data_IF_443601923760
#
_entry.id   IF_443601923760
#
_cell.length_a   1.000
_cell.length_b   1.000
_cell.length_c   1.000
_cell.angle_alpha   90.00
_cell.angle_beta   90.00
_cell.angle_gamma   90.00
#
_symmetry.space_group_name_H-M   'P 1'
#
loop_
_entity.id
_entity.type
_entity.pdbx_description
1 polymer ?
#
# COMPACT_ATOMS: atom_id res chain seq x y z
N UNK A 1 26.35 -2.08 51.31
CA UNK A 1 26.23 -3.89 51.78
C UNK A 1 24.88 -3.69 51.61
N UNK A 2 24.61 -5.29 50.57
CA UNK A 2 23.37 -5.46 50.52
C UNK A 2 23.13 -5.71 48.68
N UNK A 3 23.66 -7.06 48.04
CA UNK A 3 23.08 -7.57 46.96
C UNK A 3 21.79 -8.31 46.87
N UNK A 4 21.85 -8.45 45.20
CA UNK A 4 20.54 -8.34 44.97
C UNK A 4 20.00 -10.21 45.09
N UNK A 5 18.25 -10.10 45.33
CA UNK A 5 17.89 -11.59 44.74
C UNK A 5 17.50 -11.78 42.81
N UNK A 6 18.20 -12.95 42.92
CA UNK A 6 17.83 -13.86 41.49
C UNK A 6 16.70 -14.74 41.50
N UNK A 7 16.15 -14.61 40.52
CA UNK A 7 15.01 -15.59 39.63
C UNK A 7 14.88 -17.06 40.45
N UNK A 8 13.61 -17.36 40.29
CA UNK A 8 13.62 -18.54 39.69
C UNK A 8 11.53 -18.90 39.04
N UNK A 9 10.85 -19.00 38.25
CA UNK A 9 9.62 -19.57 37.77
C UNK A 9 10.11 -20.59 36.81
N UNK A 10 9.70 -21.81 37.24
CA UNK A 10 8.51 -21.86 36.40
C UNK A 10 7.10 -23.17 36.94
N UNK A 11 6.00 -23.00 35.53
CA UNK A 11 4.86 -23.25 36.16
C UNK A 11 4.68 -24.51 34.79
N UNK A 12 4.70 -25.22 35.15
CA UNK A 12 3.96 -26.70 34.45
C UNK A 12 3.17 -27.59 34.97
N UNK A 13 1.75 -27.59 34.42
CA UNK A 13 0.79 -28.32 35.13
C UNK A 13 -0.27 -28.07 33.70
N UNK A 14 -0.25 -29.25 32.78
CA UNK A 14 -1.87 -30.11 32.77
C UNK A 14 -1.41 -30.98 31.02
N UNK A 15 -1.18 -32.75 31.88
CA UNK A 15 -1.49 -33.24 30.63
C UNK A 15 -2.47 -34.33 31.21
N UNK A 16 -3.50 -34.93 31.03
CA UNK A 16 -4.57 -35.97 31.00
C UNK A 16 -5.14 -36.03 30.18
N UNK A 17 -4.92 -37.74 30.72
CA UNK A 17 -5.89 -38.25 28.88
C UNK A 17 -6.86 -39.14 30.38
N UNK A 18 -8.07 -39.19 29.18
CA UNK A 18 -8.31 -41.19 29.70
C UNK A 18 -9.37 -41.31 28.49
N UNK A 19 -8.42 -42.67 27.78
CA UNK A 19 -9.08 -44.03 27.49
C UNK A 19 -10.63 -44.17 26.90
N UNK A 20 -10.17 -45.48 25.71
CA UNK A 20 -11.29 -46.58 25.86
C UNK A 20 -12.64 -46.04 24.53
N UNK A 21 -12.54 -46.73 23.22
CA UNK A 21 -12.88 -47.91 23.04
C UNK A 21 -12.66 -48.75 21.94
N UNK A 22 -12.60 -49.95 22.11
CA UNK A 22 -12.63 -50.81 21.20
C UNK A 22 -13.75 -51.35 19.97
N UNK A 23 -13.68 -51.39 18.48
CA UNK A 23 -14.48 -52.59 18.09
C UNK A 23 -13.87 -52.97 17.03
N UNK A 24 -13.07 -54.14 16.74
CA UNK A 24 -13.29 -55.32 16.10
C UNK A 24 -13.27 -55.04 14.71
N UNK A 25 -12.73 -56.05 13.88
CA UNK A 25 -12.83 -57.65 12.88
C UNK A 25 -11.72 -56.63 11.93
N UNK A 26 -11.51 -57.03 10.78
CA UNK A 26 -10.86 -58.77 10.74
C UNK A 26 -10.66 -59.24 9.25
N UNK A 27 -9.13 -59.53 9.11
CA UNK A 27 -9.15 -60.34 7.39
C UNK A 27 -7.73 -60.63 7.35
N UNK A 28 -6.85 -61.65 7.01
CA UNK A 28 -6.35 -62.55 6.44
C UNK A 28 -5.89 -62.06 5.21
N UNK A 29 -4.44 -62.43 5.00
CA UNK A 29 -3.65 -63.11 4.02
C UNK A 29 -3.41 -62.48 2.93
N UNK A 30 -1.98 -62.35 2.18
CA UNK A 30 -1.38 -61.70 1.39
C UNK A 30 -1.38 -63.03 -0.24
N UNK A 31 -1.68 -62.10 -1.28
CA UNK A 31 -1.02 -62.09 -3.00
C UNK A 31 -1.74 -63.77 -3.63
N UNK A 32 -1.95 -62.98 -4.94
CA UNK A 32 -0.76 -63.67 -6.21
C UNK A 32 -0.75 -62.06 -7.28
N UNK A 33 0.09 -62.64 -7.79
CA UNK A 33 0.87 -61.55 -8.60
C UNK A 33 0.27 -60.87 -10.04
N UNK A 34 0.14 -59.42 -10.01
CA UNK A 34 -0.42 -58.55 -11.26
C UNK A 34 1.08 -57.72 -12.27
N UNK A 35 0.77 -59.02 -12.97
CA UNK A 35 0.96 -58.25 -14.56
C UNK A 35 1.84 -56.99 -14.85
N UNK A 36 2.93 -57.13 -14.85
CA UNK A 36 4.06 -55.98 -15.26
C UNK A 36 3.95 -55.38 -16.66
N UNK A 37 2.98 -53.81 -16.63
CA UNK A 37 2.42 -52.90 -17.77
C UNK A 37 4.16 -52.02 -17.84
N UNK A 38 4.26 -52.12 -18.96
CA UNK A 38 5.91 -51.19 -19.05
C UNK A 38 5.46 -49.21 -18.96
N UNK A 39 6.07 -48.73 -17.98
CA UNK A 39 6.33 -47.15 -18.07
C UNK A 39 6.70 -46.64 -19.30
N UNK A 40 6.05 -46.57 -20.21
CA UNK A 40 5.87 -45.57 -21.42
C UNK A 40 6.29 -43.64 -21.08
N UNK A 41 7.36 -43.42 -20.85
CA UNK A 41 7.99 -42.15 -20.69
C UNK A 41 6.87 -41.05 -21.37
N UNK A 42 6.02 -40.46 -20.36
CA UNK A 42 5.52 -39.07 -20.94
C UNK A 42 6.15 -37.83 -20.23
N UNK A 43 7.47 -37.66 -21.04
CA UNK A 43 8.36 -36.12 -20.53
C UNK A 43 7.79 -35.39 -21.97
N UNK A 44 6.87 -34.36 -21.04
CA UNK A 44 6.28 -32.97 -21.74
C UNK A 44 5.03 -32.56 -20.66
N UNK A 45 5.14 -31.18 -20.80
CA UNK A 45 6.00 -30.05 -20.27
C UNK A 45 5.77 -29.61 -19.16
N UNK A 46 7.03 -28.85 -18.41
CA UNK A 46 7.04 -28.38 -17.66
C UNK A 46 6.17 -26.94 -17.34
N UNK A 47 5.17 -27.20 -16.69
CA UNK A 47 4.62 -25.37 -16.91
C UNK A 47 5.43 -24.40 -16.47
N UNK A 48 5.65 -23.44 -17.24
CA UNK A 48 6.66 -22.21 -18.03
C UNK A 48 7.11 -21.43 -15.70
N UNK A 49 7.61 -21.32 -16.07
CA UNK A 49 8.93 -20.28 -15.10
C UNK A 49 8.47 -19.10 -15.34
N UNK A 50 7.14 -18.94 -14.95
CA UNK A 50 6.52 -17.32 -15.12
C UNK A 50 7.78 -16.49 -14.15
N UNK A 51 8.56 -15.92 -14.78
CA UNK A 51 10.02 -15.39 -14.05
C UNK A 51 8.97 -14.08 -13.45
N UNK A 52 8.89 -13.73 -12.09
CA UNK A 52 8.66 -12.58 -11.96
C UNK A 52 9.65 -11.88 -11.97
N UNK A 53 9.88 -11.19 -13.48
CA UNK A 53 10.76 -9.70 -12.98
C UNK A 53 9.93 -8.51 -11.93
N UNK A 54 10.38 -8.93 -10.74
CA UNK A 54 10.56 -7.96 -9.58
C UNK A 54 10.86 -7.15 -10.19
N UNK A 55 10.39 -5.60 -10.80
CA UNK A 55 11.09 -4.69 -11.62
C UNK A 55 11.75 -3.83 -9.99
N UNK A 56 12.61 -4.45 -9.85
CA UNK A 56 13.43 -3.76 -8.45
C UNK A 56 14.03 -2.08 -8.99
N UNK A 57 13.99 -1.94 -10.53
CA UNK A 57 14.19 -0.70 -10.80
C UNK A 57 13.15 0.22 -11.39
N UNK A 58 12.10 0.46 -10.41
CA UNK A 58 10.68 1.21 -11.05
C UNK A 58 10.62 2.62 -10.65
N UNK A 59 11.42 3.33 -11.35
CA UNK A 59 11.03 5.06 -10.67
C UNK A 59 11.06 5.06 -9.31
N UNK A 60 12.58 5.36 -8.88
CA UNK A 60 12.49 6.66 -7.87
C UNK A 60 11.16 7.48 -7.75
N UNK A 61 9.94 7.35 -6.91
CA UNK A 61 9.01 8.60 -6.91
C UNK A 61 9.56 10.11 -6.59
N UNK A 62 9.14 11.11 -7.72
CA UNK A 62 9.88 12.31 -7.76
C UNK A 62 9.75 12.65 -5.98
N UNK A 63 8.84 12.60 -5.16
CA UNK A 63 8.58 12.63 -3.69
C UNK A 63 9.71 11.96 -3.63
N UNK A 64 10.16 10.43 -3.31
CA UNK A 64 10.86 9.72 -2.37
C UNK A 64 12.56 10.87 -3.12
N UNK A 65 12.87 10.71 -4.14
CA UNK A 65 14.09 11.94 -4.67
C UNK A 65 14.37 12.60 -3.57
N UNK A 66 13.06 13.65 -3.52
CA UNK A 66 12.98 15.16 -2.57
C UNK A 66 13.08 14.91 -1.32
N UNK A 67 12.45 13.56 -0.66
CA UNK A 67 12.71 13.20 0.47
C UNK A 67 14.20 12.95 1.29
N UNK A 68 14.94 11.98 -0.03
CA UNK A 68 15.96 11.40 0.52
C UNK A 68 17.00 12.83 0.22
N UNK A 69 16.72 13.70 -0.47
CA UNK A 69 17.91 14.77 -0.98
C UNK A 69 17.81 15.94 -0.01
N UNK A 70 16.70 15.54 0.73
CA UNK A 70 16.94 16.45 2.17
C UNK A 70 17.40 15.86 3.49
N UNK A 71 16.76 14.25 3.53
CA UNK A 71 17.93 13.61 5.01
C UNK A 71 19.27 14.27 4.14
N UNK A 72 19.85 13.60 2.89
CA UNK A 72 20.90 13.99 2.88
C UNK A 72 21.74 15.47 3.16
N UNK A 73 20.70 16.17 2.47
CA UNK A 73 21.48 17.98 3.12
C UNK A 73 21.41 18.16 4.46
N UNK A 74 20.35 17.59 5.01
CA UNK A 74 20.49 18.17 6.91
C UNK A 74 21.71 17.40 7.05
N UNK A 75 21.81 15.94 7.10
CA UNK A 75 22.79 15.02 7.13
C UNK A 75 24.31 16.29 7.31
N UNK A 76 24.43 16.12 5.96
CA UNK A 76 25.61 16.96 5.94
C UNK A 76 25.74 18.53 6.14
N UNK A 77 24.67 19.08 6.18
CA UNK A 77 24.35 20.28 6.90
C UNK A 77 25.15 19.92 8.58
N UNK A 78 24.45 19.18 9.32
CA UNK A 78 24.99 18.74 10.53
C UNK A 78 26.24 18.41 11.18
N UNK A 79 26.71 17.56 9.96
CA UNK A 79 28.04 17.16 9.65
C UNK A 79 28.87 17.86 9.87
N UNK A 80 28.57 19.35 8.84
CA UNK A 80 29.84 20.44 8.31
C UNK A 80 30.02 21.27 10.17
N UNK A 81 28.08 21.44 10.39
CA UNK A 81 28.14 22.09 11.86
C UNK A 81 29.54 21.59 12.93
N UNK A 82 29.44 20.13 13.01
CA UNK A 82 30.09 19.65 13.94
C UNK A 82 31.35 19.56 13.98
N UNK A 83 32.17 19.25 12.09
CA UNK A 83 33.44 19.13 11.73
C UNK A 83 34.18 20.45 11.95
N UNK A 84 33.61 21.69 11.37
CA UNK A 84 34.25 22.97 11.78
C UNK A 84 34.71 23.47 13.11
N UNK A 85 33.93 23.24 13.96
CA UNK A 85 34.25 24.04 15.52
C UNK A 85 35.33 22.93 15.75
N UNK A 86 35.08 21.46 15.59
CA UNK A 86 36.15 20.81 16.06
C UNK A 86 37.13 20.69 15.58
N UNK A 87 37.76 20.85 14.27
CA UNK A 87 38.78 20.97 13.47
C UNK A 87 39.37 21.83 12.72
N UNK A 88 38.48 23.29 12.64
CA UNK A 88 39.37 24.55 12.43
C UNK A 88 39.95 25.08 13.22
N UNK A 89 39.84 25.11 14.54
CA UNK A 89 40.72 25.75 15.29
C UNK A 89 42.37 24.97 15.54
N UNK A 90 42.54 23.61 15.38
CA UNK A 90 43.67 23.09 15.20
C UNK A 90 44.41 22.97 14.19
N UNK A 91 43.81 23.57 12.78
CA UNK A 91 44.67 23.27 11.90
C UNK A 91 45.15 24.98 11.91
N UNK A 92 44.30 25.99 12.37
CA UNK A 92 45.12 27.64 12.60
C UNK A 92 45.91 27.21 13.52
N UNK A 93 45.79 26.80 14.63
CA UNK A 93 47.69 26.36 15.06
C UNK A 93 48.52 25.83 14.56
N UNK A 94 47.88 24.93 13.73
CA UNK A 94 49.59 24.26 13.21
C UNK A 94 50.23 25.32 12.05
N UNK A 95 49.46 25.95 10.97
CA UNK A 95 49.83 26.95 10.20
C UNK A 95 50.41 27.98 11.34
N UNK A 96 50.25 28.57 12.60
CA UNK A 96 50.70 29.88 13.14
C UNK A 96 51.91 29.75 12.99
N UNK A 97 52.77 30.55 12.31
CA UNK A 97 54.55 30.58 12.70
C UNK A 97 54.81 31.21 13.56
N UNK A 98 54.51 31.39 14.25
CA UNK A 98 54.74 31.87 15.67
C UNK A 98 55.62 30.87 16.35
N UNK A 99 54.71 29.37 16.00
CA UNK A 99 54.64 28.15 17.26
C UNK A 99 56.58 27.84 17.39
N UNK A 100 57.22 27.28 17.92
CA UNK A 100 58.13 26.38 17.78
C UNK A 100 57.87 24.85 16.70
N UNK A 101 58.84 24.40 16.80
CA UNK A 101 58.62 23.19 15.70
C UNK A 101 57.94 22.23 17.09
N UNK A 102 58.23 22.23 18.23
CA UNK A 102 58.39 21.29 19.06
C UNK A 102 56.52 21.29 19.52
N UNK A 103 56.40 22.35 19.66
CA UNK A 103 54.90 22.73 19.85
C UNK A 103 54.20 22.79 18.46
N UNK A 104 54.36 22.50 17.16
CA UNK A 104 53.62 21.82 16.16
C UNK A 104 53.70 20.47 16.51
N UNK A 105 54.89 20.03 16.32
CA UNK A 105 55.18 18.37 17.00
C UNK A 105 53.71 18.09 17.89
N UNK A 106 53.28 18.96 19.04
CA UNK A 106 51.93 18.19 19.86
C UNK A 106 50.97 18.60 19.35
N UNK A 107 50.77 19.38 18.46
CA UNK A 107 49.57 19.94 17.62
C UNK A 107 49.29 19.02 16.91
N UNK A 108 50.03 18.85 15.59
CA UNK A 108 49.76 17.76 14.84
C UNK A 108 49.71 16.51 16.00
N UNK A 109 50.32 15.98 17.10
CA UNK A 109 49.99 14.52 17.76
C UNK A 109 48.19 14.71 18.08
N UNK A 110 47.93 16.14 18.72
CA UNK A 110 46.34 16.36 18.96
C UNK A 110 45.51 16.01 17.95
N UNK A 111 45.92 16.58 17.04
CA UNK A 111 45.22 16.40 15.50
C UNK A 111 44.82 15.03 15.29
N UNK A 112 46.09 14.17 15.00
CA UNK A 112 46.37 12.62 14.82
C UNK A 112 45.19 11.95 15.83
N UNK A 113 45.38 12.52 17.09
CA UNK A 113 44.39 11.69 17.92
C UNK A 113 42.74 12.10 18.10
N UNK A 114 42.40 12.85 17.72
CA UNK A 114 41.46 13.59 17.34
C UNK A 114 40.74 12.55 16.23
N UNK A 115 41.66 12.91 15.13
CA UNK A 115 41.47 12.10 13.65
C UNK A 115 40.21 10.69 14.09
N UNK A 116 41.63 10.21 15.09
CA UNK A 116 41.76 8.69 15.08
C UNK A 116 40.11 7.94 15.93
N UNK A 117 39.77 9.60 16.47
CA UNK A 117 38.92 9.38 17.49
C UNK A 117 37.58 10.02 16.97
N UNK A 118 37.52 10.96 16.01
CA UNK A 118 36.31 10.99 15.15
C UNK A 118 35.94 9.99 14.04
N UNK A 119 36.38 9.97 13.39
CA UNK A 119 36.11 8.77 11.84
C UNK A 119 35.35 7.14 12.69
N UNK A 120 35.34 6.66 13.87
CA UNK A 120 34.49 5.64 14.35
C UNK A 120 33.31 6.70 14.44
N UNK A 121 33.22 7.47 15.28
CA UNK A 121 31.68 8.06 14.96
C UNK A 121 31.57 8.95 13.86
N UNK A 122 31.87 9.27 12.67
CA UNK A 122 31.84 9.63 11.63
C UNK A 122 30.82 8.29 10.85
N UNK A 123 31.71 7.34 10.86
CA UNK A 123 31.56 6.11 9.91
C UNK A 123 30.32 5.81 10.62
N UNK A 124 29.88 5.40 12.17
CA UNK A 124 28.58 4.95 12.48
C UNK A 124 27.73 6.11 12.51
N UNK A 125 27.97 7.47 12.89
CA UNK A 125 27.04 8.80 11.92
C UNK A 125 26.49 8.01 10.77
N UNK A 126 27.42 8.02 9.66
CA UNK A 126 26.99 7.28 8.00
C UNK A 126 26.06 6.22 8.47
N UNK A 127 26.75 5.75 8.61
CA UNK A 127 25.47 4.32 8.67
C UNK A 127 24.38 4.80 9.96
N UNK A 128 24.17 5.53 10.00
CA UNK A 128 22.66 5.95 10.60
C UNK A 128 21.71 6.54 9.82
N UNK A 129 22.36 7.46 9.11
CA UNK A 129 22.42 8.09 8.02
C UNK A 129 21.74 7.17 6.88
N UNK A 130 22.59 5.99 6.51
CA UNK A 130 22.15 4.95 5.36
C UNK A 130 20.62 4.01 6.04
N UNK A 131 20.63 4.03 7.15
CA UNK A 131 19.53 3.12 8.06
C UNK A 131 18.28 3.47 7.83
N UNK A 132 18.75 5.44 8.19
CA UNK A 132 17.43 6.43 7.89
C UNK A 132 16.79 6.14 6.08
N UNK A 133 17.89 6.64 5.79
CA UNK A 133 17.44 6.75 4.20
C UNK A 133 16.60 5.27 3.68
N UNK A 134 17.16 4.30 3.83
CA UNK A 134 16.64 2.66 3.90
C UNK A 134 15.36 2.78 4.00
N UNK A 135 15.02 2.78 5.14
CA UNK A 135 14.03 2.93 6.36
C UNK A 135 12.62 3.77 5.71
N UNK A 136 13.54 5.16 5.14
CA UNK A 136 12.38 5.99 4.87
C UNK A 136 11.66 5.48 2.93
N UNK A 137 12.69 4.65 2.31
CA UNK A 137 12.16 4.27 0.97
C UNK A 137 11.53 2.87 1.07
N UNK A 138 11.70 2.00 2.26
CA UNK A 138 10.22 0.83 2.70
C UNK A 138 9.28 1.71 3.05
N UNK A 139 9.33 2.46 3.63
CA UNK A 139 7.80 3.14 3.86
C UNK A 139 7.17 3.78 3.00
N UNK A 140 7.83 4.62 2.03
CA UNK A 140 7.51 4.95 0.71
C UNK A 140 7.03 4.14 -0.26
N UNK A 141 7.59 3.08 -0.31
CA UNK A 141 7.10 2.09 -1.44
C UNK A 141 5.92 1.48 -0.57
N UNK A 142 5.02 1.16 0.74
CA UNK A 142 4.30 0.43 1.22
C UNK A 142 2.80 1.55 1.35
N UNK A 143 3.61 2.78 0.77
CA UNK A 143 2.64 3.83 0.66
C UNK A 143 2.46 3.94 -0.60
N UNK A 144 3.43 4.04 -1.88
CA UNK A 144 3.18 4.32 -3.21
C UNK A 144 2.15 3.62 -4.25
N UNK A 145 2.35 1.94 -3.53
CA UNK A 145 1.41 1.26 -4.18
C UNK A 145 0.03 1.18 -3.88
N UNK A 146 -0.53 1.31 -3.06
CA UNK A 146 -1.89 1.94 -3.15
C UNK A 146 -2.31 2.97 -3.29
N UNK A 147 -1.33 4.13 -3.45
CA UNK A 147 -1.89 5.26 -3.97
C UNK A 147 -1.92 5.45 -5.41
N UNK A 148 -0.82 4.66 -5.72
CA UNK A 148 -1.11 4.22 -7.31
C UNK A 148 -2.60 3.67 -7.96
N UNK A 149 -2.90 2.98 -7.12
CA UNK A 149 -4.01 2.02 -7.06
C UNK A 149 -5.14 2.95 -6.96
N UNK A 150 -4.94 3.38 -6.06
CA UNK A 150 -6.13 5.11 -5.89
C UNK A 150 -6.55 5.64 -7.16
N UNK A 151 -5.17 6.18 -7.48
CA UNK A 151 -5.00 7.06 -9.01
C UNK A 151 -5.48 6.33 -10.54
N UNK A 152 -5.66 4.90 -10.23
CA UNK A 152 -6.64 4.29 -11.45
C UNK A 152 -7.79 4.42 -11.04
N UNK A 153 -8.24 4.28 -9.96
CA UNK A 153 -9.89 4.22 -9.62
C UNK A 153 -10.92 5.38 -9.62
N UNK A 154 -9.90 6.38 -9.07
CA UNK A 154 -10.38 7.72 -9.09
C UNK A 154 -10.99 8.23 -10.65
N UNK A 155 -9.87 8.02 -11.53
CA UNK A 155 -10.64 8.32 -12.59
C UNK A 155 -12.28 7.39 -13.44
N UNK A 156 -11.96 6.45 -12.98
CA UNK A 156 -13.26 5.52 -13.49
C UNK A 156 -14.09 6.06 -12.38
N UNK A 157 -14.22 6.00 -11.23
CA UNK A 157 -15.30 6.86 -10.70
C UNK A 157 -15.82 7.97 -11.33
N UNK A 158 -14.86 8.87 -11.45
CA UNK A 158 -14.97 10.12 -12.29
C UNK A 158 -15.80 10.01 -13.62
N UNK A 159 -15.26 9.07 -14.56
CA UNK A 159 -16.10 8.48 -15.56
C UNK A 159 -17.60 8.13 -15.72
N UNK A 160 -18.06 7.72 -14.21
CA UNK A 160 -19.44 7.51 -13.72
C UNK A 160 -19.01 5.64 -13.59
N UNK A 161 -18.26 5.02 -13.40
CA UNK A 161 -18.07 4.03 -13.14
C UNK A 161 -18.16 3.43 -11.27
N UNK A 162 -19.52 3.61 -11.15
CA UNK A 162 -19.93 3.32 -9.71
C UNK A 162 -19.30 1.65 -9.25
N UNK A 163 -19.05 0.99 -10.04
CA UNK A 163 -18.83 -0.60 -9.70
C UNK A 163 -17.56 -0.81 -9.24
N UNK A 164 -16.60 -0.19 -9.52
CA UNK A 164 -15.15 0.05 -8.83
C UNK A 164 -14.72 0.20 -7.95
N UNK A 165 -14.28 -0.79 -6.81
CA UNK A 165 -14.05 -1.05 -5.97
C UNK A 165 -12.07 -1.13 -5.59
N UNK A 166 -11.94 -0.05 -4.48
CA UNK A 166 -10.39 -0.07 -3.95
C UNK A 166 -10.10 -0.88 -3.06
N UNK A 167 -9.31 -2.46 -3.53
CA UNK A 167 -9.06 -2.91 -2.42
C UNK A 167 -7.40 -3.18 -2.22
N UNK A 168 -7.32 -2.55 -0.88
CA UNK A 168 -5.62 -3.19 -0.81
C UNK A 168 -5.44 -4.66 0.37
N UNK A 169 -4.13 -4.33 0.58
CA UNK A 169 -4.43 -5.85 1.29
C UNK A 169 -3.66 -5.41 2.32
N UNK A 170 -4.12 -6.57 3.79
CA UNK A 170 -4.40 -6.18 4.90
C UNK A 170 -2.78 -5.61 5.20
N UNK A 171 -2.54 -4.37 5.54
CA UNK A 171 -0.97 -4.15 6.73
C UNK A 171 -0.96 -2.74 5.74
N UNK A 172 -1.37 -2.37 4.29
CA UNK A 172 -1.16 -1.02 3.57
C UNK A 172 -1.56 -0.11 4.42
N UNK A 173 -0.88 1.13 4.23
CA UNK A 173 -1.51 2.69 4.97
C UNK A 173 -2.62 3.24 4.85
N UNK A 174 -2.82 2.87 3.62
CA UNK A 174 -3.75 3.41 3.23
C UNK A 174 -5.72 2.50 2.92
N UNK A 175 -5.68 1.44 3.57
CA UNK A 175 -6.79 0.36 3.49
C UNK A 175 -7.40 1.65 4.38
N UNK A 176 -8.15 2.62 5.32
CA UNK A 176 -8.87 3.37 5.38
C UNK A 176 -9.84 4.16 4.61
N UNK A 177 -8.69 4.99 4.03
CA UNK A 177 -9.14 5.42 3.22
C UNK A 177 -9.57 5.04 1.82
N UNK A 178 -9.37 3.92 1.46
CA UNK A 178 -9.70 2.89 0.50
C UNK A 178 -11.69 2.73 1.19
N UNK A 179 -11.48 1.92 1.74
CA UNK A 179 -12.71 1.76 2.29
C UNK A 179 -13.90 2.94 2.50
N UNK A 180 -13.32 4.43 2.79
CA UNK A 180 -14.33 5.67 2.83
C UNK A 180 -14.57 5.95 1.56
N UNK A 181 -13.48 5.51 0.74
CA UNK A 181 -14.06 5.99 -0.73
C UNK A 181 -14.80 4.75 -1.40
N UNK A 182 -14.69 3.50 -1.00
CA UNK A 182 -15.84 2.52 -1.21
C UNK A 182 -16.88 3.00 -0.81
N UNK A 183 -17.31 2.93 0.39
CA UNK A 183 -18.72 3.43 0.95
C UNK A 183 -19.48 4.62 -0.03
N UNK A 184 -18.42 5.70 -0.38
CA UNK A 184 -19.07 6.71 -1.16
C UNK A 184 -19.27 6.55 -2.15
N UNK A 185 -18.69 5.39 -3.13
CA UNK A 185 -19.03 5.07 -3.88
C UNK A 185 -20.18 4.18 -4.05
N UNK A 186 -20.29 3.29 -3.06
CA UNK A 186 -21.28 2.43 -2.53
C UNK A 186 -22.84 3.08 -2.41
N UNK A 187 -22.67 4.29 -1.43
CA UNK A 187 -23.64 4.99 -1.19
C UNK A 187 -24.13 5.93 -2.42
N UNK A 188 -23.23 6.50 -3.61
CA UNK A 188 -23.73 6.84 -4.57
C UNK A 188 -24.46 6.09 -5.64
N UNK A 189 -23.30 4.52 -5.31
CA UNK A 189 -25.08 3.99 -6.54
C UNK A 189 -25.40 3.41 -6.07
N UNK A 190 -26.10 3.51 -4.89
CA UNK A 190 -27.61 3.40 -3.66
C UNK A 190 -28.59 4.26 -4.63
N UNK A 191 -28.11 5.79 -4.45
CA UNK A 191 -28.95 6.82 -4.94
C UNK A 191 -29.12 6.81 -6.54
N UNK A 192 -28.23 7.11 -6.75
CA UNK A 192 -28.44 6.78 -8.95
C UNK A 192 -29.42 5.02 -8.74
N UNK A 193 -29.28 4.28 -8.57
CA UNK A 193 -30.30 3.34 -8.92
C UNK A 193 -31.74 3.80 -8.51
N UNK A 194 -31.84 4.28 -7.13
CA UNK A 194 -33.01 4.80 -6.81
C UNK A 194 -33.60 5.70 -7.85
N UNK A 195 -32.87 6.82 -8.09
CA UNK A 195 -32.82 7.92 -9.40
C UNK A 195 -34.06 7.11 -10.94
N UNK A 196 -32.79 5.70 -10.95
CA UNK A 196 -33.37 5.64 -12.36
C UNK A 196 -34.47 4.20 -11.97
N UNK A 197 -34.93 3.78 -10.54
CA UNK A 197 -36.34 3.45 -10.65
C UNK A 197 -37.43 4.72 -10.64
N UNK A 198 -37.14 5.76 -9.75
CA UNK A 198 -38.34 6.83 -10.04
C UNK A 198 -38.38 7.10 -11.72
N UNK A 199 -37.34 7.29 -12.61
CA UNK A 199 -37.24 7.73 -13.74
C UNK A 199 -38.12 6.63 -14.69
N UNK A 200 -37.85 5.58 -14.42
CA UNK A 200 -38.47 4.66 -14.83
C UNK A 200 -40.08 4.54 -14.69
N UNK A 201 -40.73 5.17 -13.09
CA UNK A 201 -42.23 5.29 -13.06
C UNK A 201 -42.53 6.42 -13.42
N UNK A 202 -41.88 7.92 -13.41
CA UNK A 202 -42.37 8.60 -14.23
C UNK A 202 -42.50 8.43 -16.10
N UNK A 203 -41.92 7.82 -15.96
CA UNK A 203 -41.85 7.53 -17.91
C UNK A 203 -43.21 6.77 -17.76
N UNK A 204 -43.49 5.55 -16.71
CA UNK A 204 -44.77 4.99 -17.55
C UNK A 204 -46.27 5.73 -16.97
N UNK A 205 -46.01 6.54 -16.07
CA UNK A 205 -47.04 7.72 -15.39
C UNK A 205 -47.20 8.97 -16.36
N UNK A 206 -45.87 9.43 -17.61
CA UNK A 206 -45.89 10.63 -18.12
C UNK A 206 -47.10 9.88 -19.47
N UNK A 207 -46.51 8.84 -19.92
CA UNK A 207 -47.21 7.95 -21.04
C UNK A 207 -49.24 7.43 -20.82
N UNK A 208 -48.72 7.20 -19.62
CA UNK A 208 -50.78 7.86 -19.14
C UNK A 208 -51.32 8.50 -19.22
N UNK A 209 -50.60 9.74 -18.92
CA UNK A 209 -50.61 11.07 -18.71
C UNK A 209 -51.29 11.42 -20.41
N UNK A 210 -50.09 11.27 -21.19
CA UNK A 210 -50.07 10.97 -22.59
C UNK A 210 -51.24 11.17 -23.31
N UNK A 211 -52.04 9.79 -22.87
CA UNK A 211 -52.89 8.61 -23.60
C UNK A 211 -54.45 9.87 -23.47
N UNK A 212 -54.53 10.28 -21.68
CA UNK A 212 -55.52 10.79 -21.33
C UNK A 212 -55.98 12.03 -21.93
N UNK A 213 -54.64 12.72 -22.23
CA UNK A 213 -54.51 14.02 -22.87
C UNK A 213 -54.78 13.88 -24.56
N UNK A 214 -54.87 13.18 -25.25
CA UNK A 214 -54.82 12.62 -26.62
C UNK A 214 -56.83 12.05 -26.77
N UNK A 215 -57.17 11.53 -25.51
CA UNK A 215 -58.40 11.53 -25.35
C UNK A 215 -59.18 12.74 -25.37
N UNK A 216 -58.61 13.40 -24.33
CA UNK A 216 -59.43 14.78 -24.04
C UNK A 216 -59.16 15.86 -24.91
N UNK A 217 -58.44 15.63 -26.32
CA UNK A 217 -58.03 16.84 -27.57
C UNK A 217 -57.64 18.09 -27.04
N UNK A 218 -56.64 17.81 -26.28
CA UNK A 218 -56.46 19.28 -25.52
C UNK A 218 -55.43 19.48 -25.88
N UNK A 219 -55.14 20.66 -26.82
CA UNK A 219 -53.66 20.66 -28.02
C UNK A 219 -52.52 21.42 -26.45
N UNK A 220 -52.77 21.85 -25.50
CA UNK A 220 -52.00 22.44 -24.22
C UNK A 220 -51.41 21.37 -23.29
N UNK A 221 -52.21 19.90 -23.18
CA UNK A 221 -52.04 18.61 -22.18
C UNK A 221 -50.77 18.22 -23.26
N UNK A 222 -51.36 17.55 -24.53
CA UNK A 222 -50.21 17.43 -25.51
C UNK A 222 -48.85 17.82 -25.54
N UNK A 223 -48.72 19.29 -25.82
CA UNK A 223 -47.43 19.81 -25.56
C UNK A 223 -46.52 19.70 -24.11
N UNK A 224 -47.42 19.71 -22.53
CA UNK A 224 -46.75 19.53 -21.70
C UNK A 224 -46.66 18.21 -21.53
N UNK A 225 -47.11 17.02 -22.16
CA UNK A 225 -46.67 15.53 -22.14
C UNK A 225 -45.50 15.37 -22.89
N UNK A 226 -45.35 16.14 -24.22
CA UNK A 226 -43.99 16.01 -25.13
C UNK A 226 -42.81 16.77 -24.21
N UNK A 227 -42.86 17.50 -23.54
CA UNK A 227 -42.15 18.33 -22.73
C UNK A 227 -41.47 17.24 -22.09
N UNK A 228 -42.54 16.46 -20.87
CA UNK A 228 -42.39 15.65 -19.89
C UNK A 228 -41.96 14.99 -20.65
N UNK A 229 -42.26 13.79 -22.16
CA UNK A 229 -41.41 13.25 -22.65
C UNK A 229 -39.52 13.41 -22.65
N UNK A 230 -39.54 14.33 -23.16
CA UNK A 230 -38.35 15.04 -23.42
C UNK A 230 -37.33 15.26 -22.43
N UNK A 231 -37.87 15.92 -21.17
CA UNK A 231 -37.14 15.83 -20.66
C UNK A 231 -36.47 14.71 -19.48
N UNK A 232 -37.73 13.36 -19.46
CA UNK A 232 -37.38 12.12 -18.66
C UNK A 232 -36.16 11.24 -19.64
N UNK A 233 -36.22 11.79 -20.85
CA UNK A 233 -35.22 11.37 -22.26
C UNK A 233 -33.76 12.11 -21.76
N UNK A 234 -33.90 13.06 -21.42
CA UNK A 234 -32.58 13.70 -21.16
C UNK A 234 -31.77 12.87 -19.52
N UNK A 235 -32.90 13.28 -18.68
CA UNK A 235 -32.76 12.62 -17.50
C UNK A 235 -31.82 10.80 -17.75
N UNK A 236 -32.84 10.67 -18.82
CA UNK A 236 -32.21 8.76 -18.84
C UNK A 236 -30.96 9.00 -19.07
N UNK A 237 -30.82 9.55 -20.03
CA UNK A 237 -29.62 9.35 -21.00
C UNK A 237 -28.22 9.93 -19.89
N UNK A 238 -28.86 11.11 -19.36
CA UNK A 238 -27.68 11.66 -17.82
C UNK A 238 -27.63 10.29 -16.47
N UNK A 239 -28.30 9.49 -16.32
CA UNK A 239 -28.44 8.74 -15.65
C UNK A 239 -27.72 7.36 -16.25
N UNK A 240 -27.84 6.93 -17.20
CA UNK A 240 -27.41 5.84 -18.00
C UNK A 240 -25.48 5.75 -17.68
N UNK A 241 -25.50 7.75 -18.23
CA UNK A 241 -23.57 7.49 -17.68
C UNK A 241 -23.11 6.71 -16.75
N UNK A 242 -23.67 6.71 -15.85
CA UNK A 242 -23.50 6.25 -14.63
C UNK A 242 -23.75 4.17 -14.55
N UNK A 243 -22.39 3.94 -14.78
CA UNK A 243 -22.47 2.34 -14.61
C UNK A 243 -23.17 2.10 -13.33
N UNK A 244 -24.20 1.37 -12.96
CA UNK A 244 -24.32 0.80 -11.40
C UNK A 244 -24.18 -0.60 -12.11
N UNK A 245 -24.33 -1.50 -10.93
CA UNK A 245 -25.28 -2.90 -11.29
C UNK A 245 -26.53 -2.93 -11.12
N UNK A 246 -27.04 -3.45 -12.16
CA UNK A 246 -28.54 -3.88 -12.47
C UNK A 246 -28.66 -4.92 -11.42
N UNK A 247 -29.42 -4.74 -10.20
CA UNK A 247 -29.65 -6.01 -9.78
C UNK A 247 -30.78 -6.62 -10.12
#
# INVERSE_FOLDING_TARGET
MGEPLRATSPSDQQADTPTDSKISKESSGPRPALVSVPLQDARAKSSGDRTYKRRLIGFVHPLQARVLGHVIAYSLIVFVLLAIPVFKPLMQSLDNPALSWQERAVVANDLLGLHARFWPWALGASIVVLIHCIHSLLLMQRVAGPLYRLAQVFPKIGDGNLCVRATFREGDYLVPEADLVNQMTAQLQTKINALKHVQVMLALDTARFKEVAVIKNDPALIALAKQMEQNLGGLKTSLDTFKTYSG
#
